data_IF_938131088309
#
_entry.id   IF_938131088309
#
_cell.length_a   1.000
_cell.length_b   1.000
_cell.length_c   1.000
_cell.angle_alpha   90.00
_cell.angle_beta   90.00
_cell.angle_gamma   90.00
#
_symmetry.space_group_name_H-M   'P 1'
#
loop_
_entity.id
_entity.type
_entity.pdbx_description
1 polymer ?
#
# COMPACT_ATOMS: atom_id res chain seq x y z
N UNK A 1 17.88 35.70 22.21
CA UNK A 1 18.46 35.72 20.89
C UNK A 1 19.71 35.80 20.26
N UNK A 2 20.43 36.03 20.74
CA UNK A 2 21.54 35.14 20.19
C UNK A 2 22.28 33.93 20.58
N UNK A 3 21.83 33.23 21.51
CA UNK A 3 21.97 31.62 21.79
C UNK A 3 21.07 31.10 21.24
N UNK A 4 19.97 31.45 20.92
CA UNK A 4 18.81 30.84 19.90
C UNK A 4 19.50 30.40 18.66
N UNK A 5 19.94 31.77 18.01
CA UNK A 5 20.28 31.84 16.63
C UNK A 5 21.70 31.22 16.27
N UNK A 6 22.88 30.92 17.36
CA UNK A 6 23.95 30.25 17.44
C UNK A 6 23.47 28.93 17.62
N UNK A 7 22.67 28.47 18.24
CA UNK A 7 21.83 26.74 18.30
C UNK A 7 21.23 26.39 16.78
N UNK A 8 20.46 27.33 16.16
CA UNK A 8 19.78 27.63 15.30
C UNK A 8 20.19 27.20 14.06
N UNK A 9 21.06 28.65 13.53
CA UNK A 9 22.20 28.44 12.62
C UNK A 9 23.53 29.02 12.98
N UNK A 10 24.37 28.13 13.16
CA UNK A 10 25.95 28.17 13.93
C UNK A 10 26.31 28.91 13.14
N UNK A 11 27.26 29.87 13.39
CA UNK A 11 28.15 31.21 12.64
C UNK A 11 27.73 32.19 11.92
N UNK A 12 26.22 32.29 12.40
CA UNK A 12 25.34 33.18 11.63
C UNK A 12 25.29 34.73 12.63
N UNK A 13 25.86 34.34 13.94
CA UNK A 13 25.76 35.33 15.07
C UNK A 13 27.10 36.03 14.59
N UNK A 14 26.48 37.39 14.87
CA UNK A 14 27.65 38.71 15.07
C UNK A 14 28.55 38.55 16.17
N UNK A 15 29.86 39.07 15.60
CA UNK A 15 30.58 39.64 16.87
C UNK A 15 30.08 39.64 18.23
N UNK A 16 31.26 39.14 19.51
CA UNK A 16 30.46 39.56 20.88
C UNK A 16 30.65 40.84 21.02
N UNK A 17 29.34 41.45 21.35
CA UNK A 17 29.72 42.87 21.95
C UNK A 17 28.68 43.59 20.98
N UNK A 18 28.25 43.24 19.59
CA UNK A 18 27.30 44.14 18.92
C UNK A 18 26.03 43.63 19.75
N UNK A 19 25.12 44.82 19.27
CA UNK A 19 23.48 44.41 19.94
C UNK A 19 22.45 43.37 19.42
N UNK A 20 21.89 43.08 20.25
CA UNK A 20 21.37 42.07 20.28
C UNK A 20 20.13 42.13 18.56
N UNK A 21 20.70 42.81 17.46
CA UNK A 21 20.04 43.26 16.32
C UNK A 21 20.63 42.13 15.11
N UNK A 22 20.06 41.25 14.53
CA UNK A 22 20.41 40.50 13.52
C UNK A 22 20.28 41.63 12.25
N UNK A 23 21.42 41.13 11.32
CA UNK A 23 21.89 41.88 10.73
C UNK A 23 20.97 41.48 9.23
N UNK A 24 20.34 42.01 8.32
CA UNK A 24 19.78 41.55 7.09
C UNK A 24 19.97 40.58 6.27
N UNK A 25 21.35 40.66 6.24
CA UNK A 25 21.96 39.22 5.30
C UNK A 25 21.83 37.84 6.04
N UNK A 26 22.16 38.22 7.63
CA UNK A 26 21.62 37.47 8.45
C UNK A 26 20.64 36.77 8.66
N UNK A 27 19.49 37.27 8.76
CA UNK A 27 18.22 37.31 8.51
C UNK A 27 17.59 36.40 7.40
N UNK A 28 18.04 36.93 5.99
CA UNK A 28 17.61 36.22 4.84
C UNK A 28 18.31 35.20 5.15
N UNK A 29 19.57 34.65 5.46
CA UNK A 29 20.30 33.24 5.46
C UNK A 29 19.35 32.46 6.26
N UNK A 30 19.06 33.06 7.52
CA UNK A 30 18.32 32.17 8.50
C UNK A 30 16.47 31.63 7.98
N UNK A 31 16.25 32.79 6.87
CA UNK A 31 14.98 32.37 6.52
C UNK A 31 14.93 31.28 5.50
N UNK A 32 15.82 30.57 4.66
CA UNK A 32 16.38 30.29 3.84
C UNK A 32 17.15 28.86 4.45
N UNK A 33 17.07 29.03 5.67
CA UNK A 33 18.22 27.93 6.55
C UNK A 33 17.14 26.80 6.73
N UNK A 34 17.81 25.52 7.18
CA UNK A 34 16.84 24.54 7.73
C UNK A 34 16.40 24.74 8.86
N UNK A 35 16.75 25.41 9.51
CA UNK A 35 15.75 25.68 10.96
C UNK A 35 14.77 26.55 10.68
N UNK A 36 14.55 26.91 9.52
CA UNK A 36 13.29 27.53 8.99
C UNK A 36 12.43 26.82 8.01
N UNK A 37 13.08 25.47 8.06
CA UNK A 37 12.39 24.47 7.44
C UNK A 37 10.90 24.83 7.42
N UNK A 38 9.83 24.46 6.67
CA UNK A 38 8.46 24.22 7.01
C UNK A 38 8.11 22.93 7.97
N UNK A 39 9.05 21.92 7.16
CA UNK A 39 9.63 20.25 7.70
C UNK A 39 9.32 20.33 9.25
N UNK A 40 8.52 19.97 10.35
CA UNK A 40 9.04 19.58 11.46
C UNK A 40 10.36 18.35 11.55
N UNK A 41 11.21 18.39 11.92
CA UNK A 41 12.01 17.11 12.23
C UNK A 41 11.88 16.30 13.08
N UNK A 42 11.15 16.63 14.26
CA UNK A 42 10.32 15.62 15.19
C UNK A 42 9.65 14.94 14.32
N UNK A 43 8.46 15.36 13.02
CA UNK A 43 7.25 14.84 12.72
C UNK A 43 7.96 13.80 11.19
N UNK A 44 9.25 14.40 10.67
CA UNK A 44 9.64 13.75 9.74
C UNK A 44 10.70 12.76 10.43
N UNK A 45 11.30 12.97 11.20
CA UNK A 45 12.56 11.94 11.72
C UNK A 45 11.72 10.51 11.66
N UNK A 46 12.52 9.40 12.31
CA UNK A 46 12.35 8.12 12.68
C UNK A 46 12.10 8.40 14.54
N UNK A 47 12.55 9.38 14.93
CA UNK A 47 11.77 9.24 16.48
C UNK A 47 10.36 8.85 16.74
N UNK A 48 9.80 7.76 16.16
CA UNK A 48 8.34 7.44 16.84
C UNK A 48 8.56 6.54 18.13
N UNK A 49 8.44 7.54 18.90
CA UNK A 49 8.29 6.53 20.53
C UNK A 49 8.58 5.38 20.87
N UNK A 50 9.76 4.72 21.05
CA UNK A 50 9.54 3.52 21.84
C UNK A 50 8.50 2.55 21.83
N UNK A 51 8.55 1.95 20.74
CA UNK A 51 7.27 1.22 21.32
C UNK A 51 5.66 1.64 20.10
N UNK A 52 5.77 2.35 19.60
CA UNK A 52 4.51 3.31 18.89
C UNK A 52 4.42 2.39 17.67
N UNK A 53 5.03 1.52 16.94
CA UNK A 53 4.00 0.48 16.66
C UNK A 53 4.27 -0.81 16.70
N UNK A 54 4.17 -1.02 18.06
CA UNK A 54 3.62 -2.33 19.26
C UNK A 54 1.98 -2.22 19.35
N UNK A 55 1.31 -1.60 18.91
CA UNK A 55 -0.12 -1.66 18.71
C UNK A 55 -0.68 -2.47 17.92
N UNK A 56 -1.78 -2.56 17.90
CA UNK A 56 -2.44 -3.65 16.90
C UNK A 56 -2.20 -3.27 15.51
N UNK A 57 -2.57 -4.01 14.53
CA UNK A 57 -2.72 -3.12 13.41
C UNK A 57 -3.85 -2.07 12.90
N UNK A 58 -5.16 -2.87 13.99
CA UNK A 58 -6.34 -1.87 13.42
C UNK A 58 -6.18 -0.53 14.01
N UNK A 59 -5.05 0.16 14.45
CA UNK A 59 -4.75 1.40 15.31
C UNK A 59 -3.90 2.42 14.10
N UNK A 60 -3.12 1.56 13.31
CA UNK A 60 -3.08 2.78 12.60
C UNK A 60 -3.30 3.04 11.03
N UNK A 61 -3.01 4.26 10.33
CA UNK A 61 -3.48 4.30 9.14
C UNK A 61 -2.33 3.43 8.19
N UNK A 62 -3.06 3.14 7.01
CA UNK A 62 -1.54 2.12 6.20
C UNK A 62 -1.87 2.77 4.88
N UNK A 63 -0.86 3.12 4.15
CA UNK A 63 -0.96 3.55 2.83
C UNK A 63 -1.24 2.54 2.08
N UNK A 64 -1.77 2.91 1.63
CA UNK A 64 -2.72 1.61 0.26
C UNK A 64 -3.44 1.89 -0.91
N UNK A 65 -2.99 1.47 -1.64
CA UNK A 65 -3.46 1.50 -3.50
C UNK A 65 -4.44 0.25 -3.75
N UNK A 66 -5.30 0.89 -4.26
CA UNK A 66 -6.34 0.14 -4.95
C UNK A 66 -5.81 0.08 -6.56
N UNK A 67 -6.73 -1.08 -7.01
CA UNK A 67 -6.10 -1.70 -8.58
C UNK A 67 -4.84 -1.36 -8.66
N UNK A 68 -3.85 -2.05 -7.85
CA UNK A 68 -2.08 -1.44 -7.96
C UNK A 68 -1.68 -1.85 -9.91
N UNK A 69 -1.86 -3.06 -9.86
CA UNK A 69 -1.70 -3.37 -11.30
C UNK A 69 -1.59 -2.45 -12.67
N UNK A 70 -2.68 -1.59 -12.40
CA UNK A 70 -3.13 -0.80 -13.90
C UNK A 70 -1.85 0.07 -13.76
N UNK A 71 -1.73 1.04 -14.80
CA UNK A 71 -0.79 2.23 -15.29
C UNK A 71 -1.32 3.35 -15.44
N UNK A 72 -2.81 3.02 -15.96
CA UNK A 72 -3.34 4.38 -16.76
C UNK A 72 -4.95 3.98 -15.41
N UNK A 73 -5.64 4.65 -16.76
CA UNK A 73 -7.55 4.45 -16.78
C UNK A 73 -7.91 3.05 -15.96
N UNK A 74 -9.37 2.98 -15.51
CA UNK A 74 -9.72 1.84 -15.36
C UNK A 74 -10.33 1.18 -16.30
N UNK A 75 -10.52 1.17 -17.62
CA UNK A 75 -11.47 0.64 -18.55
C UNK A 75 -10.00 -0.05 -19.64
N UNK A 76 -9.15 0.83 -20.22
CA UNK A 76 -8.42 0.30 -21.24
C UNK A 76 -6.57 0.79 -20.79
N UNK A 77 -6.18 0.60 -19.94
CA UNK A 77 -5.10 0.14 -19.36
C UNK A 77 -4.30 -1.09 -19.39
N UNK A 78 -3.11 -0.77 -19.50
CA UNK A 78 -1.89 -1.77 -19.16
C UNK A 78 -1.92 -2.31 -17.93
N UNK A 79 -1.83 -3.51 -17.59
CA UNK A 79 -1.34 -3.97 -16.12
C UNK A 79 -0.31 -4.19 -16.45
N UNK A 80 0.47 -4.16 -15.21
CA UNK A 80 2.25 -3.84 -15.09
C UNK A 80 2.12 -4.72 -13.48
N UNK A 81 3.32 -5.72 -13.46
CA UNK A 81 3.60 -6.16 -12.10
C UNK A 81 4.81 -5.17 -11.92
N UNK A 82 5.62 -3.80 -12.41
CA UNK A 82 6.17 -2.98 -12.01
C UNK A 82 5.57 -1.66 -11.16
N UNK A 83 4.11 -1.81 -11.16
CA UNK A 83 3.42 -0.65 -10.33
C UNK A 83 3.82 -1.78 -9.25
N UNK A 84 3.47 -2.81 -8.82
CA UNK A 84 3.90 -3.12 -7.36
C UNK A 84 4.84 -2.63 -6.84
N UNK A 85 6.02 -3.24 -7.63
CA UNK A 85 7.32 -2.51 -6.98
C UNK A 85 7.61 -0.75 -7.22
N UNK A 86 6.73 0.39 -7.89
CA UNK A 86 6.69 1.48 -7.57
C UNK A 86 6.08 1.92 -6.32
N UNK A 87 4.88 1.51 -6.24
CA UNK A 87 4.12 1.70 -5.15
C UNK A 87 5.09 1.56 -3.95
N UNK A 88 5.45 -0.14 -3.36
CA UNK A 88 6.25 -0.39 -2.50
C UNK A 88 6.87 0.66 -1.69
N UNK A 89 8.02 0.81 -3.19
CA UNK A 89 9.35 1.54 -2.93
C UNK A 89 8.55 3.16 -2.58
N UNK A 90 7.54 3.48 -2.69
CA UNK A 90 6.69 4.92 -2.44
C UNK A 90 6.36 4.96 -0.97
N UNK A 91 6.65 3.75 -0.57
CA UNK A 91 6.00 3.52 1.31
C UNK A 91 4.55 2.86 0.84
N UNK A 92 4.01 2.39 -0.05
CA UNK A 92 2.36 1.97 0.19
C UNK A 92 2.85 0.51 0.78
N UNK A 93 1.71 0.06 1.71
CA UNK A 93 2.12 -1.16 2.51
C UNK A 93 1.09 -1.97 2.31
N UNK A 94 -0.23 -1.75 1.49
CA UNK A 94 -1.56 -2.84 1.17
C UNK A 94 -1.79 -2.04 -0.52
N UNK A 95 -1.15 -3.65 -0.98
CA UNK A 95 -1.90 -3.79 -2.40
C UNK A 95 -2.75 -4.56 -2.80
N UNK A 96 -3.71 -4.24 -3.70
CA UNK A 96 -4.45 -4.82 -4.83
C UNK A 96 -4.25 -5.57 -5.75
N UNK A 97 -4.68 -7.30 -5.83
CA UNK A 97 -4.39 -8.21 -6.83
C UNK A 97 -5.90 -8.99 -7.19
N UNK A 98 -6.46 -8.14 -8.42
CA UNK A 98 -7.39 -9.02 -8.76
C UNK A 98 -7.29 -9.86 -10.13
N UNK A 99 -7.42 -11.34 -8.99
CA UNK A 99 -7.02 -12.82 -10.03
C UNK A 99 -7.90 -13.52 -10.34
N UNK A 100 -7.78 -13.73 -11.80
CA UNK A 100 -8.69 -14.61 -12.77
C UNK A 100 -7.67 -15.48 -12.92
N UNK A 101 -8.84 -16.63 -13.88
CA UNK A 101 -8.44 -18.14 -14.34
C UNK A 101 -7.36 -17.83 -15.13
N UNK A 102 -6.23 -18.27 -15.49
CA UNK A 102 -5.87 -18.18 -16.84
C UNK A 102 -6.11 -19.08 -17.97
N UNK A 103 -5.24 -18.53 -18.94
CA UNK A 103 -6.19 -19.15 -20.51
C UNK A 103 -4.30 -18.92 -21.45
N UNK A 104 -4.86 -20.35 -22.18
CA UNK A 104 -3.21 -20.06 -23.10
C UNK A 104 -3.56 -19.08 -23.73
N UNK A 105 -2.19 -18.13 -23.83
CA UNK A 105 -1.72 -17.22 -24.68
C UNK A 105 -2.04 -15.65 -23.94
N UNK A 106 -2.67 -16.18 -22.81
CA UNK A 106 -3.07 -14.89 -21.90
C UNK A 106 -2.45 -14.51 -20.42
N UNK A 107 -1.66 -13.79 -20.23
CA UNK A 107 -0.37 -13.22 -21.26
C UNK A 107 0.30 -13.79 -22.09
N UNK A 108 0.79 -13.50 -22.76
CA UNK A 108 2.08 -13.92 -24.15
C UNK A 108 2.80 -14.81 -22.78
N UNK A 109 2.58 -15.96 -23.76
CA UNK A 109 3.80 -17.34 -22.88
C UNK A 109 3.08 -18.33 -21.44
N UNK A 110 1.74 -17.30 -21.38
CA UNK A 110 0.97 -18.49 -20.08
C UNK A 110 0.26 -19.42 -21.25
N UNK A 111 0.57 -21.13 -20.11
CA UNK A 111 0.05 -22.56 -21.10
C UNK A 111 -1.22 -22.22 -20.30
N UNK A 112 -2.20 -21.47 -19.84
CA UNK A 112 -3.50 -21.72 -19.49
C UNK A 112 -3.00 -22.54 -18.40
N UNK A 113 -2.57 -22.80 -17.50
CA UNK A 113 -1.84 -23.48 -15.87
C UNK A 113 -1.93 -22.73 -14.58
N UNK A 114 -1.16 -21.25 -15.28
CA UNK A 114 -1.13 -20.17 -14.19
C UNK A 114 -2.02 -18.74 -14.34
N UNK A 115 -2.38 -18.16 -12.63
CA UNK A 115 -3.52 -17.56 -12.86
C UNK A 115 -2.95 -16.20 -13.23
N UNK A 116 -3.75 -14.99 -13.60
CA UNK A 116 -3.56 -13.61 -13.82
C UNK A 116 -4.27 -12.44 -13.22
N UNK A 117 -3.69 -11.60 -13.76
CA UNK A 117 -3.96 -10.16 -12.82
C UNK A 117 -4.82 -9.26 -13.73
N UNK A 118 -5.59 -8.98 -13.15
CA UNK A 118 -6.02 -7.92 -14.90
C UNK A 118 -7.83 -7.56 -14.08
N UNK A 119 -8.55 -6.07 -14.39
CA UNK A 119 -9.88 -5.20 -14.42
C UNK A 119 -10.42 -5.92 -15.09
N UNK A 120 -11.55 -6.95 -14.13
CA UNK A 120 -12.71 -8.27 -15.20
C UNK A 120 -13.05 -7.10 -15.90
N UNK A 121 -13.88 -8.01 -17.41
CA UNK A 121 -15.08 -7.40 -17.54
C UNK A 121 -14.28 -6.15 -18.95
N UNK A 122 -13.36 -5.72 -18.68
CA UNK A 122 -12.37 -4.36 -19.34
C UNK A 122 -11.32 -5.15 -20.59
N UNK A 123 -11.07 -3.89 -21.28
CA UNK A 123 -10.22 -3.83 -22.50
C UNK A 123 -8.23 -3.73 -22.18
N UNK A 124 -8.30 -3.87 -20.46
CA UNK A 124 -7.20 -3.70 -19.83
C UNK A 124 -6.18 -5.19 -19.93
N UNK A 125 -4.80 -4.70 -20.43
CA UNK A 125 -4.41 -6.18 -20.35
C UNK A 125 -4.04 -7.10 -19.14
N UNK A 126 -3.32 -7.96 -19.20
CA UNK A 126 -3.10 -9.43 -18.28
C UNK A 126 -1.93 -9.03 -18.05
N UNK A 127 -1.56 -9.80 -16.82
CA UNK A 127 -0.25 -9.66 -16.26
C UNK A 127 -0.13 -11.27 -15.74
N UNK A 128 0.75 -12.55 -15.24
CA UNK A 128 1.07 -13.70 -14.67
C UNK A 128 1.01 -13.12 -12.93
N UNK A 129 -0.45 -14.01 -12.35
CA UNK A 129 0.33 -13.67 -10.57
C UNK A 129 1.11 -13.53 -10.09
N UNK A 130 2.34 -14.93 -10.67
CA UNK A 130 3.77 -15.12 -10.64
C UNK A 130 4.46 -14.04 -10.49
N UNK A 131 4.67 -13.26 -11.73
CA UNK A 131 4.97 -11.91 -11.85
C UNK A 131 4.89 -10.64 -10.66
N UNK A 132 3.72 -10.66 -10.59
CA UNK A 132 3.29 -9.77 -9.42
C UNK A 132 4.19 -10.12 -8.45
N UNK A 133 3.54 -11.66 -7.78
CA UNK A 133 4.35 -11.86 -6.45
C UNK A 133 5.74 -11.80 -6.11
N UNK A 134 6.03 -11.89 -7.63
CA UNK A 134 8.08 -11.56 -7.23
C UNK A 134 8.27 -10.15 -7.76
N UNK A 135 7.22 -9.23 -8.18
CA UNK A 135 7.73 -7.95 -7.61
C UNK A 135 7.21 -7.48 -6.92
N UNK A 136 6.55 -8.05 -6.19
CA UNK A 136 6.54 -7.37 -4.40
C UNK A 136 7.37 -8.41 -3.59
N UNK A 137 8.05 -9.27 -3.57
CA UNK A 137 9.26 -10.10 -3.28
C UNK A 137 10.02 -8.99 -2.73
N UNK A 138 10.34 -8.88 -4.15
CA UNK A 138 11.94 -7.88 -4.39
C UNK A 138 11.49 -6.59 -3.89
N UNK A 139 10.48 -6.16 -3.63
CA UNK A 139 10.20 -4.41 -3.56
C UNK A 139 9.23 -4.75 -1.96
N UNK A 140 9.27 -5.48 -1.39
CA UNK A 140 8.62 -5.38 0.30
C UNK A 140 9.14 -4.97 0.89
N UNK A 141 10.66 -4.93 1.21
CA UNK A 141 11.25 -4.50 2.36
C UNK A 141 12.79 -3.78 1.79
N UNK A 142 13.09 -3.99 0.43
CA UNK A 142 13.82 -3.64 -0.30
C UNK A 142 14.53 -2.25 0.15
N UNK A 143 15.66 -1.27 -0.35
CA UNK A 143 15.93 0.04 -0.66
C UNK A 143 15.13 0.15 -1.92
N UNK A 144 14.43 1.48 -2.38
CA UNK A 144 15.06 2.57 -1.40
C UNK A 144 14.00 3.08 0.16
N UNK A 145 12.77 2.02 0.00
CA UNK A 145 11.80 2.47 0.92
C UNK A 145 12.47 2.32 2.40
N UNK A 146 13.42 1.12 2.87
CA UNK A 146 13.48 0.50 3.94
C UNK A 146 12.75 0.30 4.87
N UNK A 147 11.29 0.10 4.46
CA UNK A 147 10.01 0.30 5.82
C UNK A 147 10.14 -1.33 5.68
N UNK A 148 10.59 -1.72 6.85
CA UNK A 148 10.36 -3.51 7.37
C UNK A 148 9.14 -3.77 8.00
N UNK A 149 8.16 -2.59 8.19
CA UNK A 149 6.88 -3.03 8.44
C UNK A 149 5.73 -3.93 7.33
N UNK A 150 4.70 -4.70 8.15
CA UNK A 150 4.17 -5.71 7.22
C UNK A 150 3.26 -5.25 5.63
N UNK A 151 3.52 -6.02 4.91
CA UNK A 151 3.14 -5.59 3.22
C UNK A 151 1.58 -6.58 3.29
N UNK A 152 0.33 -5.99 3.47
CA UNK A 152 -0.82 -6.47 3.31
C UNK A 152 -0.87 -6.78 1.50
N UNK A 153 -1.19 -7.90 1.23
CA UNK A 153 -2.29 -8.05 -0.37
C UNK A 153 -3.54 -8.53 0.14
N UNK A 154 -4.42 -7.35 -0.45
CA UNK A 154 -5.68 -7.29 -0.41
C UNK A 154 -5.92 -8.41 -1.89
N UNK A 155 -6.39 -9.48 -1.71
CA UNK A 155 -6.68 -10.18 -2.96
C UNK A 155 -8.19 -10.54 -3.11
N UNK A 156 -8.63 -10.24 -4.08
CA UNK A 156 -10.02 -10.10 -5.25
C UNK A 156 -9.84 -11.02 -5.65
N UNK A 157 -10.94 -12.00 -5.09
CA UNK A 157 -10.49 -13.59 -5.92
C UNK A 157 -11.74 -13.93 -6.93
N UNK A 158 -11.26 -13.96 -8.39
CA UNK A 158 -12.54 -14.71 -9.21
C UNK A 158 -11.85 -16.27 -10.02
N UNK A 159 -10.95 -16.68 -9.39
CA UNK A 159 -10.73 -17.90 -9.86
C UNK A 159 -11.23 -18.92 -9.11
N UNK A 160 -11.30 -19.93 -10.26
CA UNK A 160 -11.98 -21.28 -9.67
C UNK A 160 -10.93 -21.61 -8.79
N UNK A 161 -11.17 -22.59 -8.29
CA UNK A 161 -10.63 -23.29 -6.85
C UNK A 161 -9.42 -24.21 -7.34
N UNK A 162 -8.91 -24.32 -8.48
CA UNK A 162 -7.86 -24.88 -9.24
C UNK A 162 -6.74 -24.00 -9.29
N UNK A 163 -7.08 -22.71 -9.86
CA UNK A 163 -6.11 -21.86 -9.75
C UNK A 163 -6.00 -21.22 -8.39
N UNK A 164 -7.22 -20.89 -7.75
CA UNK A 164 -6.92 -20.70 -5.91
C UNK A 164 -5.46 -21.31 -5.63
N UNK A 165 -5.90 -22.67 -5.56
CA UNK A 165 -4.99 -23.70 -5.00
C UNK A 165 -3.73 -23.33 -6.18
N UNK A 166 -3.41 -23.05 -6.83
CA UNK A 166 -1.74 -22.63 -8.18
C UNK A 166 -1.21 -21.37 -7.11
N UNK A 167 -2.62 -20.13 -6.88
CA UNK A 167 -2.33 -19.31 -6.12
C UNK A 167 -1.55 -19.33 -5.32
N UNK A 168 -1.79 -20.42 -3.97
CA UNK A 168 -1.61 -20.54 -2.80
C UNK A 168 0.31 -21.14 -2.98
N UNK A 169 0.20 -21.87 -3.86
CA UNK A 169 1.06 -22.76 -4.24
C UNK A 169 2.29 -21.78 -4.94
N UNK A 170 2.02 -20.77 -5.73
CA UNK A 170 2.48 -19.42 -5.81
C UNK A 170 3.76 -18.90 -4.78
N UNK A 171 2.24 -17.99 -4.28
CA UNK A 171 2.64 -17.56 -3.31
C UNK A 171 3.54 -18.24 -1.68
N UNK A 172 3.42 -19.37 -1.67
CA UNK A 172 4.02 -20.57 -0.44
C UNK A 172 5.66 -20.42 -1.32
N UNK A 173 5.90 -20.84 -2.64
CA UNK A 173 6.79 -20.97 -3.62
C UNK A 173 8.08 -19.14 -3.51
N UNK A 174 7.30 -18.55 -4.02
CA UNK A 174 7.86 -17.45 -4.53
C UNK A 174 8.50 -16.50 -2.63
N UNK A 175 7.26 -16.43 -1.84
CA UNK A 175 7.31 -15.66 -0.83
C UNK A 175 8.01 -16.50 0.26
N UNK A 176 8.47 -17.98 0.59
CA UNK A 176 8.61 -18.43 1.91
C UNK A 176 8.15 -17.71 2.99
N UNK A 177 9.53 -17.66 3.44
CA UNK A 177 9.55 -17.52 5.30
C UNK A 177 8.60 -15.76 5.19
N UNK A 178 9.07 -14.97 4.26
CA UNK A 178 7.90 -14.15 4.16
C UNK A 178 6.44 -13.90 4.40
N UNK A 179 6.06 -14.86 3.84
CA UNK A 179 4.47 -15.36 4.05
C UNK A 179 4.26 -15.81 5.47
N UNK A 180 3.40 -14.53 6.11
CA UNK A 180 2.96 -14.58 7.16
C UNK A 180 1.24 -15.51 7.34
N UNK A 181 1.76 -16.74 7.98
CA UNK A 181 0.59 -17.99 8.17
C UNK A 181 -0.05 -17.47 9.38
N UNK A 182 -1.46 -17.37 9.95
CA UNK A 182 -2.54 -16.83 10.78
C UNK A 182 -2.06 -18.32 12.11
N UNK A 183 -1.96 -19.21 11.59
CA UNK A 183 -1.67 -20.87 12.57
C UNK A 183 -0.71 -20.63 13.31
N UNK A 184 0.66 -20.18 13.13
CA UNK A 184 1.94 -19.93 13.48
C UNK A 184 1.76 -19.18 15.04
N UNK A 185 1.10 -18.52 15.56
CA UNK A 185 0.58 -17.30 16.32
C UNK A 185 -0.64 -17.51 17.32
N UNK A 186 -0.75 -18.24 18.11
CA UNK A 186 -1.78 -18.18 19.50
C UNK A 186 -2.43 -16.66 19.56
N UNK A 187 -3.04 -16.09 18.51
CA UNK A 187 -3.23 -14.97 19.04
C UNK A 187 -4.95 -15.17 19.12
N UNK A 188 -4.89 -14.37 20.55
CA UNK A 188 -6.24 -14.19 20.61
C UNK A 188 -7.48 -13.17 19.85
N UNK A 189 -8.38 -14.34 18.69
CA UNK A 189 -9.12 -14.25 17.90
C UNK A 189 -9.89 -12.53 17.98
N UNK A 190 -9.55 -11.89 19.22
CA UNK A 190 -10.32 -10.22 19.41
C UNK A 190 -8.88 -9.55 18.97
N UNK A 191 -7.43 -9.37 18.78
CA UNK A 191 -6.56 -8.72 18.00
C UNK A 191 -5.40 -8.91 17.48
N UNK A 192 -5.38 -8.24 16.45
CA UNK A 192 -4.59 -8.30 15.53
C UNK A 192 -2.99 -8.20 15.64
N UNK A 193 -2.03 -8.91 15.35
CA UNK A 193 -1.03 -8.73 15.75
C UNK A 193 -0.36 -7.14 15.33
N UNK A 194 0.62 -6.35 15.98
CA UNK A 194 1.17 -5.23 16.03
C UNK A 194 2.54 -5.08 14.55
N UNK A 195 2.35 -4.48 13.94
CA UNK A 195 2.96 -4.06 12.79
C UNK A 195 4.67 -4.46 13.15
N UNK A 196 5.11 -3.78 14.42
CA UNK A 196 6.31 -4.42 15.02
C UNK A 196 6.68 -5.84 15.08
N UNK A 197 5.56 -6.76 14.89
CA UNK A 197 5.74 -8.38 15.14
C UNK A 197 5.44 -8.57 13.93
N UNK A 198 5.15 -8.30 12.74
CA UNK A 198 4.95 -8.91 11.58
C UNK A 198 6.43 -7.75 10.66
N UNK A 199 7.24 -7.56 11.14
CA UNK A 199 8.26 -6.85 10.18
C UNK A 199 8.53 -8.26 9.36
N UNK A 200 9.07 -7.64 8.14
CA UNK A 200 9.50 -8.68 7.25
C UNK A 200 8.51 -9.43 6.67
N UNK A 201 7.36 -9.67 7.37
CA UNK A 201 6.01 -10.33 6.99
C UNK A 201 4.91 -9.85 5.97
N UNK A 202 4.57 -10.93 5.19
CA UNK A 202 3.75 -10.38 3.98
C UNK A 202 2.08 -11.20 4.26
N UNK A 203 1.38 -10.45 4.42
CA UNK A 203 -0.05 -10.81 5.42
C UNK A 203 -1.16 -10.81 3.81
N UNK A 204 -1.68 -12.08 4.19
CA UNK A 204 -2.69 -12.31 2.61
C UNK A 204 -4.12 -12.00 3.00
N UNK A 205 -4.68 -10.56 2.65
CA UNK A 205 -6.08 -10.22 2.85
C UNK A 205 -7.43 -11.00 1.83
N UNK A 206 -7.88 -12.28 2.24
CA UNK A 206 -9.24 -12.07 1.32
C UNK A 206 -10.37 -13.06 1.62
N UNK A 207 -11.56 -13.46 1.25
CA UNK A 207 -12.35 -14.30 1.52
C UNK A 207 -11.79 -15.60 2.38
N UNK A 208 -11.72 -16.10 3.57
CA UNK A 208 -12.03 -17.09 4.07
C UNK A 208 -12.71 -17.68 3.51
N UNK A 209 -12.71 -19.61 2.97
CA UNK A 209 -13.84 -20.19 2.83
C UNK A 209 -14.08 -20.51 4.09
N UNK A 210 -15.56 -20.46 4.82
CA UNK A 210 -16.24 -20.97 5.73
C UNK A 210 -15.70 -22.73 6.00
N UNK A 211 -14.89 -21.90 6.92
CA UNK A 211 -14.57 -24.13 7.49
C UNK A 211 -15.60 -25.27 7.19
N UNK A 212 -15.36 -26.43 6.86
CA UNK A 212 -16.35 -26.96 6.24
C UNK A 212 -17.04 -27.26 7.18
N UNK A 213 -17.99 -26.61 7.45
CA UNK A 213 -19.40 -26.85 8.47
C UNK A 213 -19.86 -28.34 8.38
N UNK A 214 -19.73 -29.15 9.22
CA UNK A 214 -20.81 -30.21 9.36
C UNK A 214 -21.82 -30.22 9.08
N UNK A 215 -22.60 -30.90 8.07
CA UNK A 215 -23.30 -30.44 6.88
C UNK A 215 -24.54 -29.49 7.58
N UNK A 216 -24.92 -28.36 7.19
CA UNK A 216 -26.20 -27.92 7.28
C UNK A 216 -27.21 -27.75 6.74
N UNK A 217 -28.32 -28.16 6.57
CA UNK A 217 -29.44 -28.19 5.70
C UNK A 217 -29.60 -27.27 4.67
N UNK A 218 -30.60 -27.45 3.75
CA UNK A 218 -30.48 -26.64 2.01
C UNK A 218 -31.15 -25.47 2.71
N UNK A 219 -31.51 -24.26 1.30
CA UNK A 219 -32.28 -23.32 1.29
C UNK A 219 -32.30 -21.70 2.30
N UNK A 220 -31.79 -20.92 1.00
CA UNK A 220 -32.29 -20.42 -0.09
C UNK A 220 -31.56 -19.33 -0.85
N UNK A 221 -31.55 -19.18 -2.28
CA UNK A 221 -31.49 -18.53 -2.74
C UNK A 221 -31.87 -17.14 -3.04
N UNK A 222 -30.81 -16.02 -2.64
CA UNK A 222 -31.39 -14.57 -2.79
C UNK A 222 -29.49 -14.49 -3.35
N UNK A 223 -29.60 -14.13 -4.90
CA UNK A 223 -28.85 -12.91 -6.11
C UNK A 223 -29.10 -11.50 -4.64
N UNK A 224 -27.63 -11.19 -4.48
CA UNK A 224 -27.61 -10.01 -4.15
C UNK A 224 -26.96 -9.57 -5.16
N UNK A 225 -27.74 -8.67 -6.23
CA UNK A 225 -27.11 -7.64 -7.12
C UNK A 225 -26.51 -6.63 -6.65
N UNK A 226 -25.20 -6.28 -6.70
CA UNK A 226 -24.51 -5.08 -6.39
C UNK A 226 -24.50 -3.87 -7.63
N UNK A 227 -25.84 -3.00 -7.31
CA UNK A 227 -25.63 -2.18 -8.06
C UNK A 227 -24.65 -1.13 -7.35
N UNK A 228 -23.57 -0.74 -7.86
CA UNK A 228 -22.65 0.24 -7.65
C UNK A 228 -22.51 1.73 -9.13
N UNK A 229 -23.44 2.05 -9.19
CA UNK A 229 -24.14 3.11 -10.34
C UNK A 229 -24.39 4.15 -9.97
N UNK A 230 -24.19 4.99 -8.85
CA UNK A 230 -24.50 5.94 -8.36
C UNK A 230 -23.57 6.97 -7.89
N UNK A 231 -22.54 7.19 -8.57
CA UNK A 231 -21.60 8.39 -7.90
C UNK A 231 -21.73 9.16 -8.92
N UNK A 232 -21.82 9.61 -10.27
CA UNK A 232 -21.51 9.90 -11.20
C UNK A 232 -22.51 10.96 -11.88
N UNK A 233 -23.62 11.56 -10.76
CA UNK A 233 -24.36 11.97 -12.27
C UNK A 233 -24.58 13.91 -11.27
N UNK A 234 -23.83 13.86 -10.42
CA UNK A 234 -24.69 15.09 -9.03
C UNK A 234 -23.24 15.93 -9.29
N UNK A 235 -22.53 15.84 -9.87
CA UNK A 235 -20.66 16.80 -10.02
C UNK A 235 -21.43 17.65 -11.10
N UNK A 236 -22.12 17.51 -12.15
CA UNK A 236 -22.58 18.23 -13.53
C UNK A 236 -23.59 19.93 -13.83
N UNK A 237 -24.21 20.35 -12.74
CA UNK A 237 -25.37 21.04 -12.61
C UNK A 237 -24.96 22.21 -11.69
N UNK A 238 -23.69 22.85 -11.98
CA UNK A 238 -23.34 23.68 -11.42
C UNK A 238 -22.11 24.64 -11.74
N UNK A 239 -22.32 24.99 -13.25
CA UNK A 239 -21.58 25.77 -13.93
C UNK A 239 -22.56 26.32 -15.11
N UNK A 240 -22.73 27.22 -15.00
CA UNK A 240 -23.31 28.60 -15.92
C UNK A 240 -23.72 29.90 -15.63
N UNK A 241 -22.37 30.45 -16.05
CA UNK A 241 -22.72 32.36 -15.67
C UNK A 241 -23.19 32.62 -16.80
N UNK A 242 -24.40 33.55 -15.97
CA UNK A 242 -25.65 34.57 -16.65
C UNK A 242 -24.75 35.22 -17.63
N UNK A 243 -25.43 35.74 -19.11
CA UNK A 243 -24.76 37.40 -19.99
C UNK A 243 -25.06 38.38 -19.40
N UNK A 244 -24.48 39.17 -19.72
CA UNK A 244 -24.97 40.72 -19.76
C UNK A 244 -25.82 41.05 -21.13
#
# INVERSE_FOLDING_TARGET
>A
TRAALERMAPGLAGKPGDAAAVDVLVFARLLDSEANSVWDPLRLGTRREEGYMGRPLSWYWINSSHNTYLTGDQLASVSSAEQYAAVLQRGCRCVEIDCWDGAVGMPEGNKGDEPVVTHGHTVCTKVLFRDVIRAIKNSAFGPPARNRFPVILSVEMHCSAKFQEKMAAICREELGEMLYLMGEDPLDARRLPSPERLQGRIVVKGKLAAPAAAEAPPDDESSGSDDDDVAAAEMAARAKPAPR
#
